data_IF_307085430202
#
_entry.id   IF_307085430202
#
_cell.length_a   1.000
_cell.length_b   1.000
_cell.length_c   1.000
_cell.angle_alpha   90.00
_cell.angle_beta   90.00
_cell.angle_gamma   90.00
#
_symmetry.space_group_name_H-M   'P 1'
#
loop_
_entity.id
_entity.type
_entity.pdbx_description
1 polymer ?
#
# COMPACT_ATOMS: atom_id res chain seq x y z
N UNK A 1 0.64 31.01 -9.06
CA UNK A 1 -1.14 31.15 -8.90
C UNK A 1 -1.67 29.57 -8.70
N UNK A 2 -2.07 29.69 -7.03
CA UNK A 2 -2.18 28.12 -6.60
C UNK A 2 -3.34 27.45 -7.39
N UNK A 3 -2.91 26.18 -7.80
CA UNK A 3 -4.30 24.99 -8.36
C UNK A 3 -5.06 24.69 -7.32
N UNK A 4 -6.32 24.87 -7.03
CA UNK A 4 -7.06 24.16 -6.21
C UNK A 4 -7.28 22.85 -6.10
N UNK A 5 -7.09 22.36 -5.24
CA UNK A 5 -6.95 20.64 -5.04
C UNK A 5 -8.10 20.17 -5.86
N UNK A 6 -9.14 20.68 -6.21
CA UNK A 6 -10.38 20.29 -6.83
C UNK A 6 -9.49 20.29 -8.58
N UNK A 7 -8.91 21.16 -8.59
CA UNK A 7 -8.35 21.47 -9.92
C UNK A 7 -7.77 20.33 -10.63
N UNK A 8 -6.60 20.14 -10.03
CA UNK A 8 -5.43 19.11 -9.65
C UNK A 8 -6.07 17.56 -9.64
N UNK A 9 -7.27 17.46 -8.77
CA UNK A 9 -7.77 16.50 -8.87
C UNK A 9 -8.81 15.88 -10.08
N UNK A 10 -9.62 16.92 -10.63
CA UNK A 10 -10.58 16.83 -11.72
C UNK A 10 -9.49 16.54 -13.05
N UNK A 11 -8.45 16.56 -12.84
CA UNK A 11 -7.48 16.23 -14.04
C UNK A 11 -6.99 14.90 -14.27
N UNK A 12 -6.11 14.16 -12.67
CA UNK A 12 -6.17 13.38 -12.66
C UNK A 12 -6.83 12.36 -12.78
N UNK A 13 -8.38 12.59 -12.19
CA UNK A 13 -9.40 11.81 -12.29
C UNK A 13 -10.16 11.81 -13.55
N UNK A 14 -10.12 12.47 -14.58
CA UNK A 14 -10.33 12.40 -15.97
C UNK A 14 -9.37 11.27 -16.42
N UNK A 15 -8.34 11.59 -15.94
CA UNK A 15 -7.23 10.55 -16.77
C UNK A 15 -6.98 9.29 -16.28
N UNK A 16 -7.41 8.87 -14.94
CA UNK A 16 -7.68 7.45 -14.74
C UNK A 16 -9.10 6.79 -14.94
N UNK A 17 -10.25 7.65 -14.93
CA UNK A 17 -11.55 7.48 -15.61
C UNK A 17 -11.97 6.85 -16.90
N UNK A 18 -10.87 7.51 -17.76
CA UNK A 18 -10.31 6.92 -19.31
C UNK A 18 -10.03 5.80 -19.41
N UNK A 19 -9.84 4.96 -18.27
CA UNK A 19 -9.19 3.36 -17.73
C UNK A 19 -11.06 2.79 -17.33
N UNK A 20 -11.66 3.32 -16.93
CA UNK A 20 -13.04 2.85 -17.01
C UNK A 20 -13.79 1.72 -17.71
N UNK A 21 -14.32 0.49 -17.24
CA UNK A 21 -14.18 -0.72 -18.39
C UNK A 21 -13.52 -0.83 -19.10
N UNK A 22 -12.00 -1.09 -18.98
CA UNK A 22 -10.73 -1.75 -19.55
C UNK A 22 -10.43 -2.47 -18.87
N UNK A 23 -10.58 -3.42 -19.04
CA UNK A 23 -9.20 -4.61 -18.39
C UNK A 23 -7.48 -4.02 -18.79
N UNK A 24 -7.16 -4.29 -17.72
CA UNK A 24 -5.71 -4.07 -17.25
C UNK A 24 -4.87 -5.65 -16.74
N UNK A 25 -4.80 -6.64 -18.29
CA UNK A 25 -3.93 -7.84 -17.95
C UNK A 25 -2.47 -7.77 -17.46
N UNK A 26 -1.87 -6.94 -18.01
CA UNK A 26 -0.48 -6.33 -17.92
C UNK A 26 -0.32 -5.53 -16.43
N UNK A 27 0.50 -5.23 -15.76
CA UNK A 27 0.84 -4.22 -14.96
C UNK A 27 1.25 -3.09 -16.05
N UNK A 28 2.21 -3.08 -16.93
CA UNK A 28 2.39 -2.75 -18.07
C UNK A 28 1.64 -1.86 -18.83
N UNK A 29 0.41 -2.08 -18.98
CA UNK A 29 -0.79 -1.69 -19.62
C UNK A 29 -1.13 -0.43 -18.63
N UNK A 30 -0.58 0.56 -17.61
CA UNK A 30 -0.80 0.90 -16.89
C UNK A 30 -0.07 2.17 -17.60
N UNK A 31 1.12 1.86 -17.82
CA UNK A 31 2.04 2.77 -18.28
C UNK A 31 1.67 3.98 -19.48
N UNK A 32 0.82 3.79 -20.25
CA UNK A 32 0.19 5.42 -20.99
C UNK A 32 -0.24 6.27 -20.59
N UNK A 33 -1.39 5.82 -19.08
CA UNK A 33 -1.96 6.62 -18.04
C UNK A 33 -0.95 7.32 -17.41
N UNK A 34 0.05 6.55 -16.86
CA UNK A 34 1.11 7.01 -15.85
C UNK A 34 1.76 8.13 -16.54
N UNK A 35 2.31 8.11 -18.13
CA UNK A 35 2.89 9.08 -18.51
C UNK A 35 1.61 10.31 -18.70
N UNK A 36 0.49 10.35 -19.15
CA UNK A 36 -0.42 10.92 -19.42
C UNK A 36 -0.74 12.18 -18.41
N UNK A 37 -0.72 11.59 -16.98
CA UNK A 37 -0.82 11.89 -16.06
C UNK A 37 0.54 12.64 -15.71
N UNK A 38 1.86 12.31 -15.62
CA UNK A 38 3.19 12.66 -15.35
C UNK A 38 3.01 14.17 -16.51
N UNK A 39 2.23 14.14 -18.08
CA UNK A 39 2.14 15.49 -18.42
C UNK A 39 1.34 16.10 -18.39
N UNK A 40 0.32 16.19 -17.86
CA UNK A 40 -0.94 16.96 -17.38
C UNK A 40 -0.13 17.27 -15.42
N UNK A 41 1.15 16.61 -14.63
CA UNK A 41 1.40 17.41 -13.45
C UNK A 41 2.63 18.19 -13.90
N UNK A 42 2.98 18.45 -15.03
CA UNK A 42 3.95 18.80 -15.34
C UNK A 42 5.35 18.55 -15.63
N UNK A 43 5.51 16.72 -15.25
CA UNK A 43 6.13 16.43 -15.36
C UNK A 43 6.44 14.58 -14.49
N UNK A 44 7.66 14.00 -14.80
CA UNK A 44 7.27 12.39 -13.75
C UNK A 44 7.47 12.46 -12.44
N UNK A 45 7.15 11.89 -11.63
CA UNK A 45 6.85 11.65 -10.66
C UNK A 45 8.44 12.06 -10.03
N UNK A 46 8.23 13.01 -8.46
CA UNK A 46 9.69 13.24 -8.32
C UNK A 46 9.48 11.57 -7.24
N UNK A 47 8.96 10.80 -6.82
CA UNK A 47 9.25 9.77 -5.39
C UNK A 47 8.33 8.23 -6.60
N UNK A 48 9.06 7.16 -6.58
CA UNK A 48 7.88 6.14 -7.17
C UNK A 48 8.60 5.08 -5.45
N UNK A 49 7.42 4.68 -5.14
CA UNK A 49 8.26 3.58 -4.24
C UNK A 49 7.30 2.30 -4.08
N UNK A 50 8.05 1.27 -3.41
CA UNK A 50 7.29 -0.19 -3.29
C UNK A 50 7.46 -1.08 -2.30
N UNK A 51 7.43 -1.90 -1.32
CA UNK A 51 6.30 -2.56 -2.41
C UNK A 51 4.63 -2.35 -2.72
N UNK A 52 4.13 -2.86 -3.86
CA UNK A 52 2.70 -2.10 -4.66
C UNK A 52 2.94 -0.44 -5.07
N UNK A 53 4.08 -0.96 -6.03
CA UNK A 53 4.02 0.18 -6.68
C UNK A 53 3.28 1.70 -6.32
N UNK A 54 3.94 2.78 -5.89
CA UNK A 54 3.39 4.12 -5.71
C UNK A 54 3.96 5.45 -6.53
N UNK A 55 3.77 6.38 -7.35
CA UNK A 55 3.91 7.28 -7.81
C UNK A 55 3.73 8.49 -7.22
N UNK A 56 4.80 9.58 -6.91
CA UNK A 56 4.00 10.52 -5.94
C UNK A 56 4.57 11.73 -6.59
N UNK A 57 3.52 13.16 -6.47
CA UNK A 57 3.66 14.12 -6.95
C UNK A 57 3.55 15.44 -5.64
N UNK A 58 4.17 16.01 -5.52
CA UNK A 58 3.95 17.48 -4.53
C UNK A 58 3.65 18.33 -5.52
N UNK A 59 2.96 19.43 -5.82
CA UNK A 59 2.42 20.18 -6.54
C UNK A 59 1.54 21.38 -5.60
N UNK A 60 2.26 22.52 -4.92
CA UNK A 60 1.41 23.50 -4.42
C UNK A 60 1.39 23.03 -3.17
N UNK A 61 1.95 21.89 -2.52
CA UNK A 61 1.78 21.76 -1.04
C UNK A 61 0.54 20.34 -1.23
N UNK A 62 0.03 19.66 -2.36
CA UNK A 62 -0.63 18.68 -2.70
C UNK A 62 0.16 17.80 -3.11
N UNK A 63 0.08 16.70 -2.14
CA UNK A 63 0.87 15.37 -2.40
C UNK A 63 -0.74 14.40 -3.19
N UNK A 64 -0.15 14.34 -4.73
CA UNK A 64 -0.75 13.41 -5.39
C UNK A 64 -0.50 12.28 -5.54
N UNK A 65 -0.56 10.76 -4.81
CA UNK A 65 -0.39 9.55 -5.62
C UNK A 65 -1.08 8.92 -6.09
N UNK A 66 -0.41 7.94 -7.24
CA UNK A 66 -1.16 7.25 -7.89
C UNK A 66 -0.44 5.58 -7.91
N UNK A 67 -1.18 4.94 -7.55
CA UNK A 67 -1.02 3.83 -7.69
C UNK A 67 -1.50 2.37 -8.43
N UNK A 68 -0.76 1.58 -8.64
CA UNK A 68 -1.06 0.83 -9.49
C UNK A 68 -0.90 -0.77 -8.68
N UNK A 69 -2.53 -0.94 -8.74
CA UNK A 69 -2.68 -2.44 -7.88
C UNK A 69 -3.06 -3.66 -8.87
N UNK A 70 -2.83 -4.89 -8.39
CA UNK A 70 -3.73 -5.86 -8.46
C UNK A 70 -4.32 -6.42 -7.78
N UNK A 71 -5.63 -6.42 -8.15
CA UNK A 71 -7.14 -6.77 -7.08
C UNK A 71 -7.28 -8.04 -7.84
N UNK A 72 -8.01 -8.88 -7.54
CA UNK A 72 -7.44 -10.47 -7.77
C UNK A 72 -6.91 -10.84 -8.83
N UNK A 73 -7.16 -10.61 -10.29
CA UNK A 73 -6.60 -11.17 -11.42
C UNK A 73 -6.18 -9.78 -12.20
N UNK A 74 -6.79 -8.70 -11.93
CA UNK A 74 -6.76 -7.58 -12.98
C UNK A 74 -6.18 -6.27 -12.29
N UNK A 75 -5.09 -5.55 -13.24
CA UNK A 75 -4.54 -4.43 -12.44
C UNK A 75 -5.62 -3.33 -12.23
N UNK A 76 -5.54 -2.35 -11.70
CA UNK A 76 -6.12 -1.07 -11.39
C UNK A 76 -4.94 -0.11 -10.89
N UNK A 77 -5.62 1.06 -11.75
CA UNK A 77 -5.16 2.30 -11.21
C UNK A 77 -6.00 3.07 -10.18
N UNK A 78 -5.34 3.35 -8.80
CA UNK A 78 -5.68 4.66 -8.02
C UNK A 78 -5.39 5.46 -8.40
N UNK A 79 -5.37 6.48 -7.77
CA UNK A 79 -5.23 7.91 -7.07
C UNK A 79 -5.41 8.29 -5.90
N UNK A 80 -4.64 9.38 -5.00
CA UNK A 80 -5.22 9.93 -3.74
C UNK A 80 -4.38 11.31 -4.10
N UNK A 81 -5.58 12.31 -3.72
CA UNK A 81 -4.84 13.92 -3.50
C UNK A 81 -4.48 14.43 -2.37
N UNK A 82 -3.95 14.97 -1.67
CA UNK A 82 -3.81 15.25 -0.10
C UNK A 82 -3.38 16.82 0.20
N UNK A 83 -3.56 17.51 1.00
CA UNK A 83 -2.50 18.42 1.95
C UNK A 83 -1.57 17.38 2.24
N UNK A 84 0.07 18.07 1.58
CA UNK A 84 1.22 17.35 2.35
C UNK A 84 1.80 18.31 3.22
N UNK A 85 1.08 18.25 4.70
CA UNK A 85 1.51 19.55 5.65
C UNK A 85 3.00 18.84 6.39
N UNK A 86 3.88 19.78 6.87
CA UNK A 86 4.45 18.89 7.76
C UNK A 86 4.46 18.03 9.34
N UNK A 87 2.93 17.74 9.30
CA UNK A 87 2.47 17.06 10.31
C UNK A 87 2.31 15.58 9.49
N UNK A 88 1.60 15.84 8.51
CA UNK A 88 1.59 14.39 7.43
C UNK A 88 3.18 13.78 7.19
N UNK A 89 4.06 14.29 7.02
CA UNK A 89 5.39 13.76 6.50
C UNK A 89 5.96 13.70 8.12
N UNK A 90 5.47 13.67 9.16
CA UNK A 90 5.78 13.33 10.44
C UNK A 90 5.22 12.13 11.45
N UNK A 91 3.54 11.90 10.63
CA UNK A 91 2.95 10.71 10.68
C UNK A 91 3.08 9.74 9.89
N UNK A 92 3.49 9.65 8.62
CA UNK A 92 4.24 8.67 7.37
C UNK A 92 5.74 8.20 8.37
N UNK A 93 6.11 9.45 8.88
CA UNK A 93 7.66 8.62 9.47
C UNK A 93 7.07 8.14 11.04
N UNK A 94 6.31 8.18 11.69
CA UNK A 94 6.00 7.79 12.84
C UNK A 94 5.62 6.23 12.53
N UNK A 95 4.79 6.03 11.66
CA UNK A 95 4.03 4.63 11.34
C UNK A 95 4.54 3.84 10.50
N UNK A 96 5.74 4.67 9.62
CA UNK A 96 7.15 3.36 9.56
C UNK A 96 7.74 2.91 10.53
N UNK A 97 8.02 3.96 11.08
CA UNK A 97 9.30 3.46 12.64
C UNK A 97 8.73 2.37 13.33
N UNK A 98 6.91 2.30 13.63
CA UNK A 98 6.43 1.67 14.48
C UNK A 98 6.43 0.49 13.68
N UNK A 99 6.90 0.06 12.75
CA UNK A 99 6.03 -0.91 11.46
C UNK A 99 4.67 -1.34 11.98
N UNK A 100 3.60 -0.55 11.79
CA UNK A 100 2.57 -1.23 12.26
C UNK A 100 2.43 -1.75 11.37
N UNK A 101 1.92 -3.42 11.91
CA UNK A 101 1.36 -4.30 10.73
C UNK A 101 0.35 -3.98 9.94
N UNK A 102 0.44 -4.05 8.73
CA UNK A 102 -0.69 -4.42 7.88
C UNK A 102 -0.70 -2.62 7.17
N UNK A 103 -0.10 -2.00 7.30
CA UNK A 103 0.08 -0.38 6.94
C UNK A 103 1.35 -0.07 5.87
N UNK A 104 2.52 -0.09 7.23
CA UNK A 104 3.72 0.02 6.09
C UNK A 104 4.55 -1.84 6.12
N UNK A 105 5.05 -2.45 4.94
CA UNK A 105 5.86 -3.04 4.91
C UNK A 105 7.53 -2.91 5.14
N UNK A 106 7.92 -3.55 6.18
CA UNK A 106 9.22 -2.77 6.85
C UNK A 106 10.40 -2.58 5.99
N UNK A 107 10.13 -3.04 4.80
CA UNK A 107 11.25 -2.73 3.74
C UNK A 107 10.42 -1.71 2.37
N UNK A 108 10.92 -1.42 2.24
CA UNK A 108 10.56 -0.31 1.13
C UNK A 108 11.50 0.13 0.01
N UNK A 109 11.55 -0.20 -1.71
CA UNK A 109 11.99 0.51 -1.82
C UNK A 109 11.70 1.64 -2.76
N UNK A 110 12.93 2.42 -3.32
CA UNK A 110 12.47 3.87 -3.97
C UNK A 110 13.13 4.47 -5.08
N UNK A 111 12.76 5.17 -5.68
CA UNK A 111 13.52 6.02 -6.65
C UNK A 111 12.95 7.29 -6.99
N UNK A 112 13.88 8.38 -7.52
CA UNK A 112 13.18 9.33 -7.77
C UNK A 112 13.31 9.52 -9.36
N UNK A 113 12.86 9.57 -10.28
CA UNK A 113 12.66 9.98 -11.82
C UNK A 113 13.08 11.27 -11.62
N UNK A 114 12.57 12.44 -11.06
CA UNK A 114 13.06 13.49 -11.04
C UNK A 114 13.73 14.28 -9.92
N UNK A 115 14.06 15.38 -9.95
CA UNK A 115 14.43 15.89 -8.44
C UNK A 115 13.04 16.77 -7.83
N UNK A 116 13.01 15.98 -6.43
CA UNK A 116 12.10 16.26 -5.47
C UNK A 116 12.41 17.51 -4.84
N UNK A 117 11.33 17.99 -3.67
CA UNK A 117 11.31 18.62 -3.18
C UNK A 117 12.67 19.00 -1.97
N UNK A 118 13.15 19.71 -1.60
CA UNK A 118 14.74 19.68 -0.40
C UNK A 118 14.57 18.87 0.96
N UNK A 119 13.06 18.07 1.00
CA UNK A 119 12.90 17.16 1.83
C UNK A 119 12.55 15.93 0.98
N UNK A 120 13.37 15.15 0.77
CA UNK A 120 12.46 13.60 0.66
C UNK A 120 12.06 12.99 1.77
N UNK A 121 10.79 12.42 1.60
CA UNK A 121 11.02 11.44 2.74
C UNK A 121 12.09 10.25 2.64
N UNK A 122 12.59 9.84 3.72
CA UNK A 122 13.50 8.79 3.90
C UNK A 122 13.09 8.19 5.60
N UNK A 123 12.56 7.09 5.80
CA UNK A 123 11.98 6.29 6.43
C UNK A 123 13.79 6.02 7.15
N UNK A 124 13.64 6.39 8.76
CA UNK A 124 14.45 5.42 9.86
C UNK A 124 15.09 4.23 9.42
N UNK A 125 15.87 3.24 10.32
CA UNK A 125 16.21 2.25 10.29
C UNK A 125 14.37 1.63 11.01
N UNK A 126 14.59 0.60 10.17
CA UNK A 126 13.85 -0.64 10.88
C UNK A 126 14.82 -1.78 11.63
N UNK A 127 14.77 -2.43 12.56
CA UNK A 127 14.97 -3.34 12.73
C UNK A 127 14.06 -4.90 12.92
N UNK A 128 15.17 -5.41 12.22
CA UNK A 128 14.11 -7.05 12.52
C UNK A 128 14.72 -7.70 13.92
N UNK A 129 13.70 -7.73 14.82
CA UNK A 129 13.99 -8.39 15.55
C UNK A 129 14.35 -9.93 15.59
N UNK A 130 14.16 -10.79 14.99
CA UNK A 130 13.81 -12.35 14.32
C UNK A 130 14.60 -12.76 13.07
N UNK A 131 15.07 -13.60 12.73
CA UNK A 131 14.85 -14.41 11.58
C UNK A 131 13.76 -14.73 10.60
N UNK A 132 12.73 -14.83 11.55
CA UNK A 132 11.59 -15.45 10.88
C UNK A 132 10.84 -13.88 9.94
N UNK A 133 11.54 -12.85 10.95
CA UNK A 133 11.12 -11.23 10.38
C UNK A 133 11.99 -11.32 9.00
N UNK A 134 13.25 -11.21 9.06
CA UNK A 134 13.95 -11.42 7.72
C UNK A 134 13.03 -12.10 6.89
N UNK A 135 12.90 -13.34 7.08
CA UNK A 135 12.36 -14.50 6.26
C UNK A 135 10.86 -14.09 5.14
N UNK A 136 10.03 -13.13 6.44
CA UNK A 136 8.88 -12.70 6.10
C UNK A 136 8.82 -11.65 4.80
N UNK A 137 10.18 -10.39 5.31
CA UNK A 137 10.03 -9.30 4.84
C UNK A 137 10.93 -9.28 3.60
N UNK A 138 11.90 -10.03 3.45
CA UNK A 138 12.60 -10.21 2.35
C UNK A 138 12.03 -10.82 1.34
N UNK A 139 11.23 -12.09 1.95
CA UNK A 139 10.38 -12.91 1.17
C UNK A 139 9.10 -11.83 0.28
N UNK A 140 8.33 -11.35 1.03
CA UNK A 140 7.44 -9.98 0.54
C UNK A 140 8.37 -8.97 -0.73
N UNK A 141 9.05 -8.24 -0.04
CA UNK A 141 9.40 -7.33 -0.90
C UNK A 141 10.50 -8.08 -2.30
N UNK A 142 11.01 -8.89 -2.59
CA UNK A 142 11.28 -9.85 -3.67
C UNK A 142 10.34 -10.68 -4.11
N UNK A 143 9.18 -10.82 -3.73
CA UNK A 143 7.94 -11.78 -4.24
C UNK A 143 7.40 -10.87 -5.05
N UNK A 144 7.19 -9.26 -4.64
CA UNK A 144 6.59 -8.75 -5.18
C UNK A 144 7.09 -7.63 -6.42
N UNK A 145 8.59 -7.37 -6.44
CA UNK A 145 9.76 -6.21 -6.90
C UNK A 145 9.70 -6.49 -8.50
N UNK A 146 9.79 -7.43 -9.12
CA UNK A 146 9.37 -7.90 -10.66
C UNK A 146 8.00 -7.25 -11.00
N UNK A 147 7.01 -7.57 -10.36
CA UNK A 147 5.51 -7.34 -10.83
C UNK A 147 5.46 -5.59 -10.81
N UNK A 148 5.77 -4.91 -9.42
CA UNK A 148 6.78 -3.14 -8.92
C UNK A 148 6.98 -3.12 -10.15
N UNK A 149 8.21 -3.24 -10.48
CA UNK A 149 9.03 -3.08 -11.57
C UNK A 149 8.49 -3.06 -13.23
N UNK A 150 7.47 -3.82 -13.28
CA UNK A 150 6.74 -3.86 -14.14
C UNK A 150 5.33 -2.63 -14.80
N UNK A 151 5.09 -2.04 -13.34
CA UNK A 151 4.50 -0.81 -13.66
C UNK A 151 5.01 0.30 -13.80
N UNK A 152 6.43 0.23 -13.81
CA UNK A 152 7.29 1.86 -14.00
C UNK A 152 7.96 1.52 -15.57
N UNK A 153 6.97 2.71 -16.28
CA UNK A 153 7.17 3.13 -17.36
C UNK A 153 8.82 3.08 -17.80
N UNK A 154 9.05 2.12 -18.75
CA UNK A 154 10.98 2.57 -18.76
C UNK A 154 11.26 3.57 -19.73
N UNK A 155 10.90 4.66 -19.94
CA UNK A 155 10.88 6.34 -19.30
C UNK A 155 11.62 6.85 -18.84
N UNK A 156 11.14 6.20 -16.96
CA UNK A 156 11.52 6.34 -16.04
C UNK A 156 12.32 5.26 -15.17
N UNK A 157 12.70 4.19 -15.90
CA UNK A 157 13.65 3.34 -15.10
C UNK A 157 13.44 1.81 -15.47
N UNK A 158 14.67 1.49 -16.25
CA UNK A 158 14.52 0.29 -16.78
C UNK A 158 15.88 -0.23 -16.46
N UNK A 159 16.74 0.07 -15.57
CA UNK A 159 17.33 -0.94 -14.84
C UNK A 159 17.31 -2.31 -14.32
N UNK A 160 17.98 -2.87 -14.57
CA UNK A 160 18.09 -4.43 -13.50
C UNK A 160 18.02 -3.84 -12.14
N UNK A 161 17.47 -4.18 -11.17
CA UNK A 161 17.92 -4.23 -9.50
C UNK A 161 18.60 -5.67 -8.85
N UNK A 162 19.62 -5.01 -8.35
CA UNK A 162 20.28 -6.49 -7.84
C UNK A 162 20.22 -6.44 -6.58
N UNK A 163 20.29 -7.31 -5.38
CA UNK A 163 20.10 -7.39 -4.24
C UNK A 163 21.31 -7.72 -3.97
N UNK A 164 21.99 -7.38 -2.98
CA UNK A 164 22.78 -8.75 -2.18
C UNK A 164 23.34 -8.34 -0.36
N UNK A 165 23.90 -9.41 0.21
CA UNK A 165 24.12 -8.63 1.52
C UNK A 165 25.38 -8.53 1.54
N UNK A 166 25.79 -7.57 2.81
CA UNK A 166 27.18 -7.10 3.29
C UNK A 166 27.90 -8.16 4.24
N UNK A 167 27.09 -9.43 4.80
CA UNK A 167 27.25 -10.36 5.56
C UNK A 167 28.16 -11.14 5.40
N UNK A 168 29.36 -11.92 5.99
CA UNK A 168 29.67 -13.43 5.55
C UNK A 168 28.65 -14.60 5.55
N UNK A 169 29.21 -15.28 4.87
CA UNK A 169 28.36 -16.44 5.09
C UNK A 169 28.18 -17.42 3.77
N UNK A 170 26.70 -17.75 3.58
CA UNK A 170 26.66 -18.04 1.87
C UNK A 170 26.41 -16.87 1.42
N UNK A 171 26.85 -16.99 0.01
CA UNK A 171 26.24 -15.74 -0.54
C UNK A 171 25.00 -15.55 -1.53
N UNK A 172 23.73 -14.88 -1.29
CA UNK A 172 22.71 -15.05 -1.83
C UNK A 172 22.77 -13.82 -2.89
N UNK A 173 22.62 -13.57 -3.53
CA UNK A 173 21.71 -12.28 -5.12
C UNK A 173 20.88 -12.50 -5.05
N UNK A 174 19.80 -11.83 -5.44
CA UNK A 174 18.85 -11.67 -6.33
C UNK A 174 18.99 -10.58 -7.30
N UNK A 175 18.69 -10.84 -8.65
CA UNK A 175 18.72 -10.07 -9.63
C UNK A 175 16.97 -9.96 -10.28
N UNK A 176 16.14 -8.32 -10.18
CA UNK A 176 14.77 -8.53 -10.83
C UNK A 176 14.87 -7.54 -11.75
N UNK A 177 13.98 -7.60 -12.39
CA UNK A 177 13.30 -7.23 -13.89
C UNK A 177 12.19 -7.42 -14.27
N UNK A 178 11.48 -6.53 -14.84
CA UNK A 178 10.13 -6.21 -14.77
C UNK A 178 9.52 -8.20 -15.23
N UNK A 179 10.00 -8.57 -15.65
CA UNK A 179 9.86 -9.53 -16.48
C UNK A 179 10.59 -11.18 -15.60
N UNK A 180 10.65 -11.05 -14.61
CA UNK A 180 11.03 -11.96 -14.01
C UNK A 180 12.04 -11.66 -12.53
N UNK A 181 12.19 -12.52 -11.67
CA UNK A 181 13.46 -12.56 -10.26
C UNK A 181 14.33 -13.98 -10.68
N UNK A 182 15.73 -13.69 -10.87
CA UNK A 182 16.91 -14.55 -10.46
C UNK A 182 17.27 -14.55 -9.02
N UNK A 183 17.28 -15.57 -8.27
CA UNK A 183 17.74 -15.66 -7.21
C UNK A 183 18.88 -16.77 -7.18
N UNK A 184 20.14 -16.58 -6.97
CA UNK A 184 21.84 -16.90 -6.91
C UNK A 184 22.11 -17.19 -5.25
N UNK A 185 22.14 -18.56 -5.42
CA UNK A 185 22.97 -18.77 -3.96
C UNK A 185 24.11 -20.08 -3.84
N UNK A 186 24.83 -20.13 -3.28
CA UNK A 186 25.93 -20.80 -3.87
C UNK A 186 26.59 -21.28 -4.99
N UNK A 187 26.23 -20.57 -6.04
CA UNK A 187 26.63 -20.95 -7.17
C UNK A 187 25.32 -21.50 -7.78
N UNK A 188 24.09 -22.00 -7.21
CA UNK A 188 23.13 -22.18 -7.72
C UNK A 188 21.98 -21.19 -7.99
N UNK A 189 21.09 -21.01 -9.50
CA UNK A 189 20.83 -20.33 -9.99
C UNK A 189 19.30 -20.58 -10.23
N UNK A 190 18.31 -19.72 -9.62
CA UNK A 190 17.00 -19.79 -9.96
C UNK A 190 16.36 -19.07 -10.57
N UNK A 191 15.85 -18.87 -11.69
CA UNK A 191 14.92 -17.80 -12.29
C UNK A 191 12.91 -17.93 -12.39
N UNK A 192 12.65 -16.92 -11.98
CA UNK A 192 11.26 -17.24 -11.77
C UNK A 192 10.43 -16.50 -12.10
N UNK A 193 9.51 -16.69 -13.58
CA UNK A 193 8.69 -15.64 -13.42
C UNK A 193 8.03 -14.75 -12.16
N UNK A 194 7.38 -13.90 -12.86
CA UNK A 194 6.87 -12.76 -11.64
C UNK A 194 5.80 -13.73 -11.03
N UNK A 195 4.78 -14.48 -11.62
CA UNK A 195 4.13 -15.20 -10.66
C UNK A 195 4.79 -16.29 -9.94
N UNK A 196 5.67 -16.75 -10.53
CA UNK A 196 6.29 -18.04 -9.68
C UNK A 196 7.00 -16.69 -8.04
N UNK A 197 7.70 -15.88 -8.47
CA UNK A 197 8.24 -14.69 -7.78
C UNK A 197 7.71 -14.98 -6.24
N UNK A 198 6.21 -14.35 -6.93
CA UNK A 198 5.18 -14.02 -5.55
C UNK A 198 4.83 -15.33 -4.88
N UNK A 199 4.75 -16.64 -5.79
CA UNK A 199 4.55 -17.72 -5.14
C UNK A 199 5.72 -18.30 -4.10
N UNK A 200 6.83 -18.30 -4.67
CA UNK A 200 7.91 -18.62 -3.57
C UNK A 200 8.49 -17.67 -2.94
N UNK A 201 7.77 -16.07 -2.31
CA UNK A 201 8.04 -15.41 -1.81
C UNK A 201 8.87 -15.59 -0.02
N UNK A 202 7.96 -16.40 0.05
CA UNK A 202 8.09 -17.26 1.93
C UNK A 202 9.63 -18.19 1.32
N UNK A 203 9.88 -18.81 0.70
CA UNK A 203 10.78 -20.48 0.30
C UNK A 203 11.97 -18.96 0.37
N UNK A 204 12.04 -17.66 -0.84
CA UNK A 204 12.96 -16.56 -0.96
C UNK A 204 13.55 -16.45 0.42
N UNK A 205 12.46 -15.42 1.02
CA UNK A 205 13.19 -14.90 2.35
C UNK A 205 13.51 -16.17 2.91
N UNK A 206 13.53 -17.43 3.79
CA UNK A 206 13.44 -18.17 4.05
C UNK A 206 15.36 -18.74 3.94
N UNK A 207 15.75 -18.57 2.67
CA UNK A 207 17.14 -18.52 1.81
C UNK A 207 17.89 -17.66 2.62
N UNK A 208 17.19 -16.46 2.39
CA UNK A 208 18.04 -15.41 3.19
C UNK A 208 18.44 -15.52 4.63
N UNK A 209 17.37 -15.72 5.28
CA UNK A 209 17.34 -15.84 6.86
C UNK A 209 18.42 -17.04 7.15
N UNK A 210 18.44 -18.01 6.02
CA UNK A 210 18.95 -19.52 6.50
C UNK A 210 20.66 -19.13 5.97
N UNK A 211 20.94 -18.65 5.22
CA UNK A 211 22.35 -18.19 4.88
C UNK A 211 22.97 -17.09 5.71
N UNK A 212 22.27 -16.22 6.62
CA UNK A 212 22.79 -15.19 7.68
C UNK A 212 22.72 -15.66 8.88
N UNK A 213 21.71 -17.02 9.24
CA UNK A 213 21.16 -17.18 10.55
C UNK A 213 22.36 -17.32 12.16
N UNK A 214 23.78 -17.74 11.87
CA UNK A 214 24.71 -17.23 12.39
C UNK A 214 25.35 -16.06 13.23
N UNK A 215 24.44 -15.04 12.61
CA UNK A 215 25.14 -13.55 13.01
C UNK A 215 23.66 -12.98 13.44
N UNK A 216 23.45 -12.07 14.55
CA UNK A 216 21.98 -11.31 14.78
C UNK A 216 21.74 -10.78 13.43
N UNK A 217 20.17 -10.93 13.01
CA UNK A 217 19.31 -10.15 12.54
C UNK A 217 19.76 -8.54 12.22
N UNK A 218 19.65 -7.95 13.20
CA UNK A 218 20.19 -6.82 13.08
C UNK A 218 21.77 -6.32 12.56
N UNK A 219 22.31 -7.36 12.17
CA UNK A 219 23.72 -6.76 11.43
C UNK A 219 23.43 -7.10 10.03
N UNK A 220 22.68 -7.87 9.73
CA UNK A 220 22.05 -8.03 8.38
C UNK A 220 22.06 -6.23 7.33
N UNK A 221 22.89 -6.17 6.54
CA UNK A 221 22.42 -5.24 5.69
C UNK A 221 22.54 -5.49 4.02
N UNK A 222 21.45 -5.38 3.13
CA UNK A 222 20.90 -5.57 1.65
C UNK A 222 21.62 -4.55 1.23
N UNK A 223 22.69 -4.53 0.55
CA UNK A 223 22.81 -3.39 -0.76
C UNK A 223 22.39 -3.81 -1.87
N UNK A 224 22.11 -2.83 -2.54
CA UNK A 224 21.77 -2.50 -3.74
C UNK A 224 22.82 -1.90 -5.49
N UNK A 225 22.77 -2.70 -6.47
CA UNK A 225 23.13 -2.57 -6.98
C UNK A 225 22.68 -2.16 -8.23
N UNK A 226 22.33 -1.05 -9.13
CA UNK A 226 23.74 0.18 -9.29
C UNK A 226 23.04 1.49 -7.77
N UNK A 227 24.48 1.41 -7.13
CA UNK A 227 24.72 2.06 -6.00
C UNK A 227 24.17 3.99 -6.06
N UNK A 228 24.44 4.29 -7.55
CA UNK A 228 23.98 5.83 -7.72
C UNK A 228 22.30 6.00 -8.26
N UNK A 229 22.10 6.84 -8.42
CA UNK A 229 20.62 6.71 -8.03
C UNK A 229 19.78 6.36 -9.32
N UNK A 230 19.07 5.56 -9.72
CA UNK A 230 18.05 5.60 -9.24
C UNK A 230 17.16 4.96 -7.93
N UNK A 231 17.88 3.57 -7.61
CA UNK A 231 16.97 3.06 -6.77
C UNK A 231 17.28 2.18 -5.09
N UNK A 232 16.74 2.27 -4.54
CA UNK A 232 17.21 2.49 -3.02
C UNK A 232 16.49 1.44 -2.41
N UNK A 233 17.08 0.63 -1.30
CA UNK A 233 16.13 0.07 -0.39
C UNK A 233 16.15 0.71 1.07
N UNK A 234 15.01 0.69 1.97
CA UNK A 234 14.77 1.47 3.13
C UNK A 234 14.43 0.48 3.84
N UNK A 235 15.09 0.35 5.27
CA UNK A 235 15.85 1.19 5.64
C UNK A 235 17.52 0.96 5.55
N UNK A 236 17.96 2.02 6.05
CA UNK A 236 19.34 2.53 5.73
C UNK A 236 19.96 1.38 7.54
N UNK A 237 20.75 0.27 7.47
CA UNK A 237 21.38 0.23 8.35
C UNK A 237 22.68 1.19 8.19
N UNK A 238 23.44 1.41 9.29
CA UNK A 238 24.47 2.07 9.70
C UNK A 238 25.39 1.20 9.06
N UNK A 239 25.84 1.84 7.73
CA UNK A 239 27.14 0.97 6.92
C UNK A 239 27.38 1.80 5.57
N UNK A 240 28.97 1.64 5.34
CA UNK A 240 28.85 2.08 4.16
C UNK A 240 28.73 0.72 3.28
N UNK A 241 28.41 1.15 1.69
CA UNK A 241 28.09 0.65 0.50
C UNK A 241 29.54 -0.35 0.52
N UNK A 242 29.12 -1.86 -0.26
CA UNK A 242 29.80 -3.08 -0.25
C UNK A 242 30.88 -2.29 -1.76
N UNK A 243 31.79 -1.84 -1.50
CA UNK A 243 33.29 -1.28 -2.39
C UNK A 243 33.24 -2.61 -3.10
N UNK A 244 32.93 -2.74 -4.61
CA UNK A 244 32.91 -3.30 -5.36
C UNK A 244 32.04 -4.62 -5.74
N UNK A 245 30.88 -4.14 -6.29
CA UNK A 245 29.94 -5.18 -6.97
C UNK A 245 29.87 -4.92 -8.53
N UNK A 246 31.29 -4.35 -8.98
CA UNK A 246 31.41 -3.99 -10.36
C UNK A 246 31.96 -5.38 -10.79
N UNK A 247 31.27 -6.29 -11.44
CA UNK A 247 32.07 -7.43 -12.12
C UNK A 247 31.50 -9.00 -11.46
N UNK A 248 30.01 -9.50 -11.23
CA UNK A 248 29.69 -10.46 -11.35
C UNK A 248 29.10 -10.62 -13.04
N UNK A 249 29.81 -11.01 -13.82
CA UNK A 249 29.67 -11.27 -15.17
C UNK A 249 28.09 -12.81 -14.71
N UNK A 250 27.40 -12.71 -15.72
CA UNK A 250 26.48 -14.23 -15.49
C UNK A 250 27.67 -14.92 -16.29
N UNK A 251 27.51 -16.25 -15.87
CA UNK A 251 27.65 -17.50 -15.75
C UNK A 251 26.95 -18.08 -17.31
N UNK A 252 27.57 -17.97 -18.31
CA UNK A 252 27.09 -18.15 -20.06
C UNK A 252 26.64 -19.97 -20.00
N UNK A 253 26.50 -20.53 -19.05
CA UNK A 253 26.10 -22.16 -18.71
C UNK A 253 24.62 -22.09 -18.36
N UNK A 254 23.53 -22.39 -19.44
CA UNK A 254 22.19 -23.10 -19.16
C UNK A 254 22.50 -24.44 -18.77
N UNK A 255 22.65 -24.61 -17.39
CA UNK A 255 22.32 -26.12 -16.97
C UNK A 255 20.87 -26.10 -16.79
N UNK A 256 19.88 -27.56 -16.49
CA UNK A 256 18.74 -27.50 -16.37
C UNK A 256 18.06 -26.74 -15.96
N UNK A 257 16.50 -25.89 -16.01
CA UNK A 257 15.78 -24.98 -15.21
C UNK A 257 15.70 -25.26 -14.05
N UNK A 258 16.48 -25.19 -13.09
CA UNK A 258 16.28 -25.05 -11.47
C UNK A 258 15.10 -24.48 -11.34
N UNK A 259 14.45 -24.84 -10.21
CA UNK A 259 12.94 -24.50 -9.94
C UNK A 259 13.20 -23.93 -8.45
N UNK A 260 12.07 -23.40 -7.95
CA UNK A 260 11.58 -23.01 -6.34
C UNK A 260 12.18 -24.25 -5.32
N UNK A 261 11.87 -25.51 -6.19
CA UNK A 261 12.18 -26.38 -5.45
C UNK A 261 13.89 -27.53 -4.58
N UNK A 262 14.45 -25.99 -6.11
CA UNK A 262 16.11 -26.37 -5.65
C UNK A 262 16.38 -25.38 -5.13
N UNK A 263 15.51 -24.63 -4.25
CA UNK A 263 15.57 -23.65 -2.86
C UNK A 263 15.68 -24.16 -1.40
N UNK A 264 14.95 -25.19 -1.37
CA UNK A 264 14.42 -25.65 -0.48
C UNK A 264 15.72 -26.58 0.58
N UNK A 265 16.49 -26.77 -0.01
CA UNK A 265 17.53 -27.62 0.89
C UNK A 265 18.77 -26.25 1.28
N UNK A 266 18.19 -25.34 0.86
CA UNK A 266 18.87 -23.96 1.67
C UNK A 266 18.17 -23.26 2.40
N UNK A 267 16.70 -23.93 2.79
CA UNK A 267 15.76 -23.13 4.05
C UNK A 267 15.94 -24.44 5.38
N UNK A 268 16.23 -23.82 6.68
CA UNK A 268 16.12 -24.10 7.98
C UNK A 268 14.84 -23.92 8.54
N UNK A 269 14.06 -25.06 9.04
CA UNK A 269 12.72 -24.67 9.90
C UNK A 269 13.33 -23.31 11.08
N UNK A 270 12.34 -21.85 10.69
CA UNK A 270 12.13 -20.86 11.75
C UNK A 270 11.32 -21.04 12.38
N UNK A 271 11.52 -20.39 13.77
CA UNK A 271 9.81 -20.36 14.32
C UNK A 271 9.13 -19.42 13.69
N UNK A 272 8.10 -20.12 14.18
CA UNK A 272 6.51 -19.23 13.87
C UNK A 272 6.90 -17.89 13.73
N UNK A 273 7.16 -16.71 12.88
CA UNK A 273 6.43 -15.45 12.93
C UNK A 273 5.25 -15.23 13.69
N UNK A 274 4.84 -14.55 15.17
CA UNK A 274 3.89 -14.06 15.97
C UNK A 274 3.23 -13.21 14.95
N UNK A 275 1.97 -13.57 14.24
CA UNK A 275 1.21 -12.79 13.88
C UNK A 275 0.52 -12.10 14.87
N UNK A 276 0.69 -10.45 15.62
CA UNK A 276 -0.40 -10.19 16.53
C UNK A 276 -1.90 -10.44 15.77
N UNK A 277 -2.84 -10.97 16.92
CA UNK A 277 -3.97 -11.37 16.04
C UNK A 277 -4.65 -9.45 16.08
N UNK A 278 -5.17 -9.68 14.68
CA UNK A 278 -6.12 -8.46 14.41
C UNK A 278 -7.11 -8.54 15.34
N UNK A 279 -7.29 -7.79 15.50
CA UNK A 279 -8.90 -7.13 16.29
C UNK A 279 -9.94 -7.42 15.61
N UNK A 280 -10.27 -8.11 16.04
CA UNK A 280 -11.79 -8.90 15.06
C UNK A 280 -12.72 -7.72 15.04
N UNK A 281 -13.57 -7.28 13.94
CA UNK A 281 -14.69 -6.88 13.48
C UNK A 281 -15.88 -7.28 13.46
N UNK A 282 -17.24 -7.09 14.27
CA UNK A 282 -18.46 -6.99 14.03
C UNK A 282 -18.31 -6.94 12.72
N UNK A 283 -19.08 -7.59 11.67
CA UNK A 283 -20.14 -7.20 10.69
C UNK A 283 -21.77 -7.55 10.84
N UNK A 284 -22.54 -6.49 10.35
CA UNK A 284 -23.98 -6.87 10.61
C UNK A 284 -24.96 -5.87 9.44
N UNK A 285 -25.68 -6.39 8.50
CA UNK A 285 -26.54 -6.13 7.53
C UNK A 285 -27.93 -5.24 7.62
N UNK A 286 -27.62 -3.88 6.63
CA UNK A 286 -29.22 -3.55 5.66
C UNK A 286 -29.09 -2.13 5.60
N UNK A 287 -30.08 -1.80 4.70
CA UNK A 287 -30.16 -0.39 3.82
C UNK A 287 -30.67 0.82 4.32
N UNK A 288 -30.01 1.91 4.01
CA UNK A 288 -30.08 3.46 4.37
C UNK A 288 -30.50 4.46 3.39
N UNK A 289 -30.63 5.66 3.18
CA UNK A 289 -30.75 6.77 2.39
C UNK A 289 -29.46 7.39 2.49
N UNK A 290 -28.88 8.03 1.90
CA UNK A 290 -28.23 8.94 1.34
C UNK A 290 -28.31 10.46 3.07
N UNK A 291 -29.73 10.53 2.84
CA UNK A 291 -29.68 11.59 4.26
C UNK A 291 -29.40 11.32 5.48
N UNK A 292 -30.19 10.01 5.89
CA UNK A 292 -30.47 9.05 6.97
C UNK A 292 -28.82 9.05 7.60
N UNK A 293 -27.83 8.95 6.50
CA UNK A 293 -25.98 8.18 6.90
C UNK A 293 -25.52 10.12 7.07
N UNK A 294 -26.18 10.51 6.20
CA UNK A 294 -25.73 12.04 6.93
C UNK A 294 -26.13 12.70 8.04
N UNK A 295 -27.64 12.06 8.41
CA UNK A 295 -27.91 12.59 10.34
C UNK A 295 -27.16 11.52 11.17
N UNK A 296 -26.69 10.28 10.96
CA UNK A 296 -26.04 9.20 11.46
C UNK A 296 -24.60 10.18 11.46
N UNK A 297 -23.91 10.27 10.92
CA UNK A 297 -22.54 10.97 10.89
C UNK A 297 -22.66 12.24 11.61
N UNK A 298 -23.20 13.33 11.70
CA UNK A 298 -23.71 14.21 12.44
C UNK A 298 -23.80 13.78 14.23
N UNK A 299 -24.52 12.63 14.61
CA UNK A 299 -25.01 12.35 15.69
C UNK A 299 -23.38 11.78 16.21
N UNK A 300 -22.63 11.15 15.60
CA UNK A 300 -21.50 10.52 15.95
C UNK A 300 -20.02 11.95 15.89
N UNK A 301 -19.99 12.94 15.09
CA UNK A 301 -19.29 13.95 15.17
C UNK A 301 -19.95 14.60 16.47
N UNK A 302 -21.10 15.06 16.59
CA UNK A 302 -21.38 16.24 17.70
C UNK A 302 -20.99 15.08 19.16
N UNK A 303 -21.38 13.63 19.18
CA UNK A 303 -21.74 13.40 20.26
C UNK A 303 -20.57 12.37 21.12
N UNK A 304 -19.57 12.01 19.82
CA UNK A 304 -18.66 11.07 20.12
C UNK A 304 -19.34 9.70 20.07
N UNK A 305 -17.98 9.06 19.68
CA UNK A 305 -17.97 7.46 19.21
C UNK A 305 -19.05 6.33 20.20
N UNK A 306 -18.19 6.89 21.70
CA UNK A 306 -18.56 5.97 22.70
C UNK A 306 -20.05 6.44 23.06
N UNK A 307 -21.03 7.45 23.55
CA UNK A 307 -21.96 7.98 23.27
C UNK A 307 -23.60 7.49 22.65
N UNK A 308 -22.31 7.62 21.29
CA UNK A 308 -23.52 7.04 19.94
C UNK A 308 -23.64 5.64 20.41
N UNK A 309 -22.85 5.14 20.34
CA UNK A 309 -22.66 3.47 20.84
C UNK A 309 -23.68 3.49 21.72
N UNK A 310 -23.77 3.61 23.06
CA UNK A 310 -24.40 3.47 23.84
C UNK A 310 -26.21 4.42 23.61
N UNK A 311 -25.84 4.77 22.85
CA UNK A 311 -27.33 5.39 22.84
C UNK A 311 -28.35 4.71 21.67
N UNK A 312 -28.01 3.81 20.94
CA UNK A 312 -28.40 3.17 19.50
C UNK A 312 -28.13 1.46 20.50
N UNK A 313 -28.37 1.13 21.48
CA UNK A 313 -28.57 0.39 22.32
C UNK A 313 -27.86 -0.79 21.81
N UNK A 314 -26.72 -0.91 21.20
CA UNK A 314 -25.65 -1.57 20.14
C UNK A 314 -25.01 -2.55 21.01
N UNK A 315 -26.22 -3.39 21.86
CA UNK A 315 -25.87 -4.62 22.55
C UNK A 315 -24.94 -5.77 21.56
N UNK A 316 -23.93 -5.93 21.89
CA UNK A 316 -23.19 -7.05 20.76
C UNK A 316 -23.11 -8.08 21.57
N UNK A 317 -24.36 -8.91 20.92
CA UNK A 317 -24.26 -10.19 21.29
C UNK A 317 -24.02 -11.31 20.23
N UNK A 318 -23.14 -12.29 20.64
CA UNK A 318 -22.26 -13.10 20.43
C UNK A 318 -22.94 -14.31 19.28
N UNK A 319 -22.31 -14.05 18.22
CA UNK A 319 -23.21 -15.35 16.86
C UNK A 319 -22.42 -16.58 17.33
N UNK A 320 -22.99 -17.59 16.82
CA UNK A 320 -22.24 -19.00 16.87
C UNK A 320 -20.83 -19.44 16.48
N UNK A 321 -20.42 -18.21 15.86
CA UNK A 321 -18.55 -17.96 15.75
C UNK A 321 -18.17 -17.42 17.10
N UNK A 322 -18.83 -16.70 17.62
CA UNK A 322 -17.96 -15.82 18.73
C UNK A 322 -17.75 -14.17 18.67
N UNK A 323 -18.54 -13.81 17.43
CA UNK A 323 -18.48 -11.91 16.56
C UNK A 323 -19.67 -11.70 17.25
N UNK A 324 -19.28 -10.63 17.62
CA UNK A 324 -20.78 -10.02 18.35
C UNK A 324 -21.50 -9.37 16.85
N UNK A 325 -22.79 -9.28 17.30
CA UNK A 325 -24.05 -9.53 16.46
C UNK A 325 -24.58 -8.16 16.88
N UNK A 326 -25.29 -7.00 15.94
CA UNK A 326 -26.30 -5.90 16.81
C UNK A 326 -27.50 -6.08 15.72
N UNK A 327 -28.58 -6.37 16.96
CA UNK A 327 -29.30 -5.82 16.71
C UNK A 327 -30.54 -4.11 16.09
N UNK A 328 -29.58 -3.69 15.18
CA UNK A 328 -30.09 -2.31 14.96
C UNK A 328 -30.96 -2.10 13.99
N UNK A 329 -32.53 -1.30 14.43
CA UNK A 329 -33.02 -1.27 13.28
C UNK A 329 -32.85 -0.89 12.15
N UNK A 330 -33.52 -0.71 10.59
CA UNK A 330 -33.46 -0.79 9.44
C UNK A 330 -32.28 0.40 9.29
N UNK A 331 -31.31 -0.59 8.84
CA UNK A 331 -30.84 -0.09 7.43
C UNK A 331 -29.39 0.32 7.53
N UNK A 332 -28.39 0.14 7.87
CA UNK A 332 -27.02 0.29 8.07
C UNK A 332 -25.81 -0.72 8.91
N UNK A 333 -24.75 -0.86 8.18
CA UNK A 333 -23.57 -1.75 9.12
C UNK A 333 -23.04 -0.77 10.14
N UNK A 334 -22.59 -1.01 11.66
CA UNK A 334 -21.53 -0.37 12.48
C UNK A 334 -20.71 -1.14 12.35
N UNK A 335 -19.07 -1.17 12.11
CA UNK A 335 -18.12 -1.78 12.58
C UNK A 335 -17.63 -0.63 13.92
N UNK A 336 -17.35 -0.57 14.75
CA UNK A 336 -16.63 -0.04 16.02
C UNK A 336 -15.08 -1.19 15.94
N UNK A 337 -14.15 0.01 15.96
CA UNK A 337 -12.39 -0.93 15.94
C UNK A 337 -12.15 0.69 17.32
N UNK A 338 -11.12 0.66 18.21
CA UNK A 338 -10.44 1.31 18.70
C UNK A 338 -10.92 3.04 18.53
N UNK A 339 -11.81 3.62 18.88
CA UNK A 339 -12.53 4.67 18.60
C UNK A 339 -12.38 5.38 17.04
N UNK A 340 -12.89 4.33 16.33
CA UNK A 340 -13.27 4.37 14.79
C UNK A 340 -14.86 3.59 14.73
N UNK A 341 -15.59 4.39 14.05
CA UNK A 341 -16.70 3.74 13.26
C UNK A 341 -16.71 3.77 11.84
N UNK A 342 -16.87 2.07 11.17
CA UNK A 342 -17.53 2.36 10.19
C UNK A 342 -18.64 2.00 9.98
N UNK A 343 -19.24 2.78 9.05
CA UNK A 343 -20.73 2.18 8.59
C UNK A 343 -20.82 2.00 6.90
N UNK A 344 -21.48 0.86 7.05
CA UNK A 344 -21.72 0.68 5.63
C UNK A 344 -22.95 0.32 5.16
N UNK A 345 -23.21 0.92 3.94
CA UNK A 345 -24.59 1.94 3.83
C UNK A 345 -25.39 1.17 2.94
N UNK A 346 -24.89 0.31 2.01
CA UNK A 346 -25.29 -0.47 0.30
C UNK A 346 -24.96 -1.74 0.81
N UNK A 347 -25.41 -2.98 0.83
CA UNK A 347 -25.00 -4.71 0.02
C UNK A 347 -25.70 -4.89 -1.13
N UNK A 348 -25.84 -3.97 -1.87
CA UNK A 348 -26.23 -4.17 -3.14
C UNK A 348 -26.04 -5.32 -3.96
N UNK A 349 -25.88 -6.60 -3.77
CA UNK A 349 -24.79 -7.71 -4.72
C UNK A 349 -24.78 -7.52 -5.89
N UNK A 350 -25.47 -6.92 -7.05
CA UNK A 350 -25.48 -6.76 -8.22
C UNK A 350 -26.33 -5.25 -9.09
N UNK A 351 -25.62 -3.83 -8.44
CA UNK A 351 -25.93 -2.95 -8.75
C UNK A 351 -25.03 -1.79 -8.72
N UNK A 352 -24.01 -1.96 -10.07
CA UNK A 352 -22.79 -0.84 -9.18
C UNK A 352 -23.07 0.88 -9.95
N UNK A 353 -24.23 0.86 -10.43
CA UNK A 353 -25.02 2.29 -10.84
C UNK A 353 -25.71 2.72 -9.48
N UNK A 354 -26.71 2.03 -8.58
CA UNK A 354 -27.14 2.40 -7.43
C UNK A 354 -25.74 2.72 -6.41
N UNK A 355 -24.49 2.06 -6.15
CA UNK A 355 -24.02 2.33 -5.67
C UNK A 355 -23.13 3.63 -5.41
N UNK A 356 -22.74 3.95 -7.43
CA UNK A 356 -22.55 5.37 -7.86
C UNK A 356 -23.55 6.34 -7.42
N UNK A 357 -24.39 6.12 -7.69
CA UNK A 357 -25.31 7.11 -7.40
C UNK A 357 -25.69 7.62 -6.13
N UNK A 358 -25.36 6.43 -4.97
CA UNK A 358 -25.75 7.11 -3.91
C UNK A 358 -24.46 7.32 -3.26
N UNK A 359 -23.25 6.86 -4.03
CA UNK A 359 -21.91 7.56 -3.51
C UNK A 359 -22.18 8.73 -4.10
N UNK A 360 -22.24 9.40 -4.68
CA UNK A 360 -22.70 10.73 -5.45
C UNK A 360 -23.15 11.61 -4.15
N UNK A 361 -24.50 10.94 -4.33
CA UNK A 361 -25.29 12.03 -3.84
C UNK A 361 -24.91 12.31 -2.34
N UNK A 362 -24.28 11.09 -1.31
CA UNK A 362 -23.66 10.76 -0.23
C UNK A 362 -22.65 12.17 0.32
N UNK A 363 -21.75 11.96 -1.03
CA UNK A 363 -20.63 12.93 -0.88
C UNK A 363 -20.81 14.63 -1.52
N UNK A 364 -22.06 14.62 -2.27
CA UNK A 364 -22.44 15.74 -2.19
C UNK A 364 -23.09 16.58 -0.80
N UNK A 365 -23.88 15.60 -0.40
CA UNK A 365 -24.56 16.36 1.08
C UNK A 365 -23.62 16.64 1.97
N UNK A 366 -22.72 15.70 2.12
CA UNK A 366 -21.11 16.15 2.59
C UNK A 366 -20.09 17.11 2.65
N UNK A 367 -20.08 17.24 1.19
CA UNK A 367 -19.97 18.73 0.97
C UNK A 367 -20.33 19.96 1.23
N UNK A 368 -21.96 19.69 1.45
CA UNK A 368 -22.53 20.78 1.41
C UNK A 368 -22.63 20.92 3.40
N UNK A 369 -22.87 19.66 4.20
CA UNK A 369 -22.49 19.94 5.70
C UNK A 369 -21.06 20.40 6.35
N UNK A 370 -20.11 20.03 5.81
CA UNK A 370 -18.55 19.94 6.39
C UNK A 370 -17.82 20.75 5.15
N UNK A 371 -18.18 21.39 4.21
CA UNK A 371 -16.94 22.33 3.28
C UNK A 371 -16.49 20.93 2.34
N UNK A 372 -14.92 22.20 1.82
CA UNK A 372 -14.03 21.52 1.03
C UNK A 372 -13.49 20.20 1.78
N UNK A 373 -13.53 18.75 1.16
CA UNK A 373 -12.75 17.47 1.66
C UNK A 373 -11.38 18.45 1.83
N UNK A 374 -10.64 17.68 2.77
CA UNK A 374 -9.41 17.55 3.16
C UNK A 374 -8.48 16.96 2.15
N UNK A 375 -9.25 15.66 1.65
CA UNK A 375 -8.77 14.85 0.70
C UNK A 375 -9.23 13.92 -0.20
N UNK A 376 -8.96 13.32 -0.51
CA UNK A 376 -9.60 12.67 -2.10
C UNK A 376 -9.33 11.51 -2.74
N UNK A 377 -9.72 10.47 -2.75
CA UNK A 377 -9.13 9.43 -4.10
C UNK A 377 -10.33 8.61 -4.80
N UNK A 378 -9.66 8.33 -5.85
CA UNK A 378 -10.76 7.50 -6.66
C UNK A 378 -10.13 6.41 -7.94
N UNK A 379 -10.28 5.54 -8.94
CA UNK A 379 -9.89 4.87 -9.32
C UNK A 379 -10.42 4.14 -10.98
N UNK A 380 -9.27 3.79 -11.79
CA UNK A 380 -10.23 3.20 -12.74
C UNK A 380 -11.56 2.43 -12.82
N UNK A 381 -11.78 1.76 -11.74
CA UNK A 381 -13.02 0.95 -11.46
C UNK A 381 -14.20 2.23 -11.28
N UNK A 382 -14.04 2.93 -10.96
CA UNK A 382 -14.84 4.48 -10.84
C UNK A 382 -15.11 4.71 -9.49
N UNK A 383 -14.64 4.04 -8.89
CA UNK A 383 -14.65 4.34 -6.90
C UNK A 383 -14.10 5.51 -6.63
N UNK A 384 -14.69 6.50 -5.68
CA UNK A 384 -14.33 7.68 -5.28
C UNK A 384 -14.99 7.46 -3.57
N UNK A 385 -13.00 8.45 -3.23
CA UNK A 385 -13.73 8.81 -1.50
C UNK A 385 -13.10 10.04 -1.61
N UNK A 386 -14.00 10.48 -0.06
CA UNK A 386 -13.43 11.84 0.32
C UNK A 386 -13.21 11.70 1.25
N UNK A 387 -12.31 12.74 2.29
CA UNK A 387 -11.99 12.55 3.20
C UNK A 387 -12.37 13.69 4.14
N UNK A 388 -13.03 14.73 4.73
CA UNK A 388 -13.41 15.79 5.62
C UNK A 388 -12.57 15.70 7.04
N UNK A 389 -11.70 17.07 6.87
CA UNK A 389 -11.43 16.68 8.60
C UNK A 389 -12.19 17.92 9.23
N UNK A 390 -12.57 17.33 10.43
CA UNK A 390 -13.62 18.05 11.12
C UNK A 390 -12.79 17.93 12.98
N UNK A 391 -12.37 19.07 13.26
CA UNK A 391 -11.91 19.45 14.30
C UNK A 391 -10.72 18.61 14.31
N UNK A 392 -10.64 17.61 15.31
CA UNK A 392 -9.91 16.35 15.65
C UNK A 392 -10.25 15.26 15.48
N UNK A 393 -11.66 15.06 14.53
CA UNK A 393 -12.18 14.11 13.82
C UNK A 393 -11.63 14.10 12.73
N UNK A 394 -12.04 12.58 11.76
CA UNK A 394 -12.13 12.79 10.15
C UNK A 394 -13.18 11.80 10.21
N UNK A 395 -13.86 12.42 9.01
CA UNK A 395 -15.23 11.61 8.07
C UNK A 395 -14.42 11.26 6.54
N UNK A 396 -14.33 9.76 6.66
CA UNK A 396 -14.15 9.42 5.04
C UNK A 396 -15.35 8.66 4.90
N UNK A 397 -15.86 9.02 3.53
CA UNK A 397 -16.79 8.50 2.60
C UNK A 397 -16.81 8.18 1.60
N UNK A 398 -16.84 7.31 0.95
CA UNK A 398 -16.77 6.37 -0.37
C UNK A 398 -17.27 5.08 -0.55
N UNK A 399 -16.86 4.72 -2.15
CA UNK A 399 -17.49 3.33 -2.47
C UNK A 399 -16.23 2.57 -2.43
N UNK A 400 -17.04 1.12 -2.04
CA UNK A 400 -15.90 0.35 -1.94
C UNK A 400 -16.17 -1.31 -2.28
N UNK A 401 -16.16 -1.60 -3.94
CA UNK A 401 -16.76 -2.49 -4.65
C UNK A 401 -18.04 -2.26 -4.64
N UNK A 402 -19.02 -3.37 -4.16
CA UNK A 402 -20.57 -3.56 -4.24
C UNK A 402 -21.22 -2.20 -2.81
N UNK A 403 -20.49 -1.57 -1.81
CA UNK A 403 -20.82 -1.43 -1.13
C UNK A 403 -20.31 0.53 -0.95
N UNK A 404 -21.05 0.89 0.37
CA UNK A 404 -20.78 2.55 0.90
C UNK A 404 -20.13 2.22 1.95
N UNK A 405 -18.90 2.84 1.83
CA UNK A 405 -18.18 2.78 3.53
C UNK A 405 -18.16 4.22 3.83
N UNK A 406 -18.36 4.42 5.20
CA UNK A 406 -18.14 5.79 5.72
C UNK A 406 -17.33 5.24 6.86
N UNK A 407 -16.39 6.04 7.33
CA UNK A 407 -15.75 6.07 8.36
C UNK A 407 -15.70 6.96 9.35
N UNK A 408 -15.76 7.03 10.72
CA UNK A 408 -15.46 8.21 11.64
C UNK A 408 -14.92 7.76 12.43
N UNK A 409 -13.37 8.79 12.62
CA UNK A 409 -12.53 8.69 13.12
C UNK A 409 -11.66 10.12 13.93
N UNK A 410 -10.94 9.57 15.04
CA UNK A 410 -10.13 10.51 15.36
C UNK A 410 -8.76 10.65 13.90
N UNK A 411 -8.63 11.87 13.38
CA UNK A 411 -7.90 12.55 12.56
C UNK A 411 -6.23 12.14 12.89
N UNK A 412 -5.67 12.43 13.96
CA UNK A 412 -4.84 11.88 14.37
C UNK A 412 -4.48 9.73 13.93
N UNK A 413 -5.79 9.04 13.86
CA UNK A 413 -5.78 7.72 13.74
C UNK A 413 -5.63 7.74 11.88
N UNK A 414 -6.38 8.14 11.42
CA UNK A 414 -6.62 8.47 10.03
C UNK A 414 -5.60 8.25 9.53
N UNK A 415 -4.26 9.46 9.87
CA UNK A 415 -3.15 9.90 9.38
C UNK A 415 -2.21 8.73 9.41
N UNK A 416 -2.56 8.15 10.16
CA UNK A 416 -1.39 7.06 10.66
C UNK A 416 -1.44 5.49 9.96
N UNK A 417 -3.28 5.03 10.03
CA UNK A 417 -3.62 4.26 8.91
C UNK A 417 -3.61 4.14 7.66
N UNK A 418 -3.99 5.46 6.90
CA UNK A 418 -3.93 6.06 5.30
C UNK A 418 -2.27 5.89 5.10
N UNK A 419 -1.56 6.35 5.73
CA UNK A 419 -0.14 6.88 5.59
C UNK A 419 1.24 6.39 6.35
N UNK A 420 0.42 5.96 7.02
CA UNK A 420 1.56 4.76 7.53
C UNK A 420 2.00 3.33 6.90
#
# INVERSE_FOLDING_TARGET
MRMRIDELVTTVDATVRALSGRLLPRPSDAHPTLLAIAETLGGPPHEVHGPQTRFRWLLDEVMVEVGVDRFFDEWEVGFRAFPYEPDVSRREQEAFAAATPDLSPPYLWSFAPAEGPGRPWRPGPFLLPSWSDVATEIGFLLALLPADLATVPPAWFHQPVVLGSSLGGRVVTARAEPDGLTITVDGLEVALDPDQARRAGKVIGRVWATAYQDHRPGDLVIGVTPTSPPFQLLPTPGGELPAGLDGVSAPERRPEPATVIDLLPFTAQLPPHEQTPRPGGTYVAAYASPQEAVGLIDEVVRSGVTPFVEHHELVAAANRYGIPELQAGAGWRVRVRAGTIDLTVLDAWRAAAAVRDYTQELLTLLDEAYGEPWGCAGDSRGRVNRTWRIDDLAVRAGSAGTAVVIEVTRFADLMVYHFG
#
